data_IF_556610776667
#
_entry.id   IF_556610776667
#
_cell.length_a   1.000
_cell.length_b   1.000
_cell.length_c   1.000
_cell.angle_alpha   90.00
_cell.angle_beta   90.00
_cell.angle_gamma   90.00
#
_symmetry.space_group_name_H-M   'P 1'
#
loop_
_entity.id
_entity.type
_entity.pdbx_description
1 polymer ?
#
# COMPACT_ATOMS: atom_id res chain seq x y z
N UNK A 1 8.58 -25.98 -19.96
CA UNK A 1 7.99 -27.08 -19.56
C UNK A 1 7.63 -26.92 -17.91
N UNK A 2 6.84 -28.22 -17.72
CA UNK A 2 6.34 -28.56 -16.59
C UNK A 2 8.04 -29.19 -15.80
N UNK A 3 8.19 -28.92 -14.68
CA UNK A 3 9.44 -29.88 -14.19
C UNK A 3 9.08 -31.12 -13.95
N UNK A 4 10.02 -31.99 -15.17
CA UNK A 4 9.62 -33.28 -14.82
C UNK A 4 10.70 -33.98 -13.36
N UNK A 5 10.43 -33.51 -12.30
CA UNK A 5 10.97 -33.76 -10.83
C UNK A 5 10.41 -34.73 -10.31
N UNK A 6 10.50 -35.77 -10.30
CA UNK A 6 10.29 -36.77 -9.47
C UNK A 6 9.43 -36.39 -7.91
N UNK A 7 9.96 -35.48 -7.26
CA UNK A 7 10.01 -35.05 -5.41
C UNK A 7 9.86 -33.26 -6.08
N UNK A 8 8.43 -33.19 -6.07
CA UNK A 8 7.66 -31.62 -5.20
C UNK A 8 6.95 -31.39 -4.49
N UNK A 9 7.84 -31.11 -3.45
CA UNK A 9 7.19 -31.24 -1.63
C UNK A 9 6.63 -29.68 -1.47
N UNK A 10 6.95 -28.42 -2.25
CA UNK A 10 6.26 -27.55 -1.54
C UNK A 10 5.89 -26.34 -2.48
N UNK A 11 5.14 -27.27 -3.87
CA UNK A 11 4.25 -26.30 -4.55
C UNK A 11 3.15 -27.41 -5.46
N UNK A 12 1.97 -26.92 -5.72
CA UNK A 12 1.41 -28.24 -6.50
C UNK A 12 1.84 -28.19 -7.76
N UNK A 13 1.59 -29.69 -8.26
CA UNK A 13 1.75 -29.56 -10.06
C UNK A 13 0.18 -30.23 -10.23
N UNK A 14 -0.36 -29.57 -10.97
CA UNK A 14 -1.37 -29.44 -12.22
C UNK A 14 -1.21 -29.85 -13.23
N UNK A 15 -2.28 -31.15 -13.61
CA UNK A 15 -2.13 -32.00 -14.44
C UNK A 15 -2.30 -31.22 -15.83
N UNK A 16 -1.80 -31.53 -16.75
CA UNK A 16 -1.72 -31.01 -18.35
C UNK A 16 -0.68 -31.75 -18.75
N UNK A 17 -1.61 -31.90 -20.39
CA UNK A 17 -0.93 -32.67 -21.48
C UNK A 17 0.50 -31.71 -22.00
N UNK A 18 -0.08 -30.57 -22.22
CA UNK A 18 0.78 -29.60 -23.21
C UNK A 18 0.92 -28.63 -21.99
N UNK A 19 2.41 -27.68 -22.46
CA UNK A 19 3.46 -26.92 -21.48
C UNK A 19 2.15 -25.60 -21.78
N UNK A 20 1.64 -25.60 -22.54
CA UNK A 20 0.61 -24.13 -22.96
C UNK A 20 -0.61 -23.97 -21.53
N UNK A 21 -0.94 -25.36 -21.53
CA UNK A 21 -2.16 -25.89 -20.76
C UNK A 21 -1.31 -25.67 -19.37
N UNK A 22 -0.99 -25.89 -19.12
CA UNK A 22 -0.32 -26.12 -17.34
C UNK A 22 0.19 -24.55 -17.47
N UNK A 23 0.76 -23.76 -18.18
CA UNK A 23 0.73 -22.36 -17.39
C UNK A 23 -0.44 -21.93 -17.37
N UNK A 24 -1.35 -21.70 -18.25
CA UNK A 24 -2.45 -21.21 -18.31
C UNK A 24 -3.19 -21.79 -16.82
N UNK A 25 -3.56 -22.88 -16.18
CA UNK A 25 -3.60 -23.62 -14.73
C UNK A 25 -2.99 -23.21 -13.45
N UNK A 26 -1.92 -23.26 -14.05
CA UNK A 26 -1.17 -22.76 -12.79
C UNK A 26 -0.93 -21.16 -12.37
N UNK A 27 -0.85 -20.14 -13.14
CA UNK A 27 -0.07 -19.15 -13.46
C UNK A 27 -1.07 -18.07 -14.40
N UNK A 28 -1.87 -18.26 -15.35
CA UNK A 28 -2.62 -17.30 -15.61
C UNK A 28 -3.85 -17.01 -15.36
N UNK A 29 -4.48 -18.18 -14.70
CA UNK A 29 -5.93 -18.17 -14.39
C UNK A 29 -6.09 -17.83 -12.77
N UNK A 30 -5.27 -18.23 -12.09
CA UNK A 30 -4.86 -17.92 -10.51
C UNK A 30 -4.39 -16.39 -10.95
N UNK A 31 -3.75 -16.04 -11.47
CA UNK A 31 -3.35 -14.57 -12.06
C UNK A 31 -4.20 -13.44 -11.77
N UNK A 32 -5.52 -13.66 -13.11
CA UNK A 32 -6.25 -13.53 -13.35
C UNK A 32 -7.46 -13.03 -12.21
N UNK A 33 -8.08 -14.47 -11.82
CA UNK A 33 -9.18 -14.50 -10.72
C UNK A 33 -8.24 -13.44 -9.15
N UNK A 34 -7.46 -13.55 -9.10
CA UNK A 34 -6.35 -12.27 -8.67
C UNK A 34 -6.51 -11.04 -8.47
N UNK A 35 -6.24 -10.55 -10.12
CA UNK A 35 -6.49 -9.35 -10.74
C UNK A 35 -7.88 -8.79 -10.37
N UNK A 36 -8.98 -9.75 -10.97
CA UNK A 36 -10.55 -9.63 -10.70
C UNK A 36 -11.11 -8.90 -9.28
N UNK A 37 -10.30 -10.17 -8.49
CA UNK A 37 -11.00 -9.94 -6.85
C UNK A 37 -10.13 -8.62 -6.43
N UNK A 38 -8.69 -8.31 -6.79
CA UNK A 38 -8.25 -6.94 -6.39
C UNK A 38 -8.93 -5.51 -6.79
N UNK A 39 -9.74 -5.82 -8.07
CA UNK A 39 -10.52 -4.88 -8.47
C UNK A 39 -11.64 -4.69 -8.26
N UNK A 40 -12.24 -6.11 -7.63
CA UNK A 40 -13.76 -5.85 -7.00
C UNK A 40 -13.52 -5.44 -5.60
N UNK A 41 -12.73 -5.51 -4.51
CA UNK A 41 -12.16 -5.23 -3.54
C UNK A 41 -11.99 -4.05 -3.50
N UNK A 42 -11.18 -3.55 -4.64
CA UNK A 42 -10.59 -1.91 -4.73
C UNK A 42 -11.78 -0.87 -4.78
N UNK A 43 -12.80 -1.56 -5.52
CA UNK A 43 -14.14 -0.49 -6.42
C UNK A 43 -15.09 -0.92 -5.57
N UNK A 44 -15.42 -1.61 -4.54
CA UNK A 44 -16.44 -2.40 -3.59
C UNK A 44 -16.85 -1.36 -2.70
N UNK A 45 -18.32 -0.95 -2.55
CA UNK A 45 -18.66 0.16 -1.87
C UNK A 45 -18.33 1.11 -0.70
N UNK A 46 -17.61 -0.34 0.34
CA UNK A 46 -17.13 -0.15 1.06
C UNK A 46 -15.80 0.92 1.34
N UNK A 47 -15.12 0.91 -0.19
CA UNK A 47 -14.23 1.97 -0.26
C UNK A 47 -14.59 3.15 -1.12
N UNK A 48 -16.05 3.18 -1.23
CA UNK A 48 -15.83 4.62 -1.66
C UNK A 48 -15.74 5.88 -0.90
N UNK A 49 -15.86 5.83 0.30
CA UNK A 49 -15.75 6.82 1.45
C UNK A 49 -14.17 7.37 0.82
N UNK A 50 -13.11 6.98 0.74
CA UNK A 50 -12.00 7.19 0.44
C UNK A 50 -11.88 7.19 -1.04
N UNK A 51 -12.37 7.21 -1.87
CA UNK A 51 -12.31 7.69 -3.25
C UNK A 51 -13.21 9.21 -3.03
N UNK A 52 -14.07 8.95 -2.13
CA UNK A 52 -14.98 10.90 -1.71
C UNK A 52 -13.53 11.87 -0.94
N UNK A 53 -12.79 11.31 -0.38
CA UNK A 53 -11.68 12.02 0.03
C UNK A 53 -11.02 13.64 -1.07
N UNK A 54 -10.93 12.68 -2.39
CA UNK A 54 -10.63 13.28 -3.89
C UNK A 54 -11.51 14.37 -3.80
N UNK A 55 -13.14 14.49 -3.77
CA UNK A 55 -14.16 15.51 -4.38
C UNK A 55 -14.11 16.64 -3.17
N UNK A 56 -13.37 16.36 -1.70
CA UNK A 56 -12.87 17.38 -0.76
C UNK A 56 -11.56 18.22 -1.55
N UNK A 57 -11.66 18.13 -2.52
CA UNK A 57 -10.19 19.37 -3.26
C UNK A 57 -10.97 20.38 -4.05
N UNK A 58 -10.52 21.79 -3.46
CA UNK A 58 -11.18 22.97 -3.69
C UNK A 58 -11.69 22.80 -5.41
N UNK A 59 -10.67 22.36 -6.69
CA UNK A 59 -11.59 22.26 -7.84
C UNK A 59 -12.49 21.53 -7.66
N UNK A 60 -12.65 20.68 -7.55
CA UNK A 60 -14.29 19.71 -7.41
C UNK A 60 -15.19 20.20 -6.37
N UNK A 61 -15.10 20.94 -5.25
CA UNK A 61 -16.09 21.73 -4.82
C UNK A 61 -16.53 22.76 -5.28
N UNK A 62 -15.63 23.11 -6.03
CA UNK A 62 -16.24 24.66 -7.01
C UNK A 62 -17.47 24.19 -8.20
N UNK A 63 -16.98 22.63 -8.56
CA UNK A 63 -17.82 22.40 -9.94
C UNK A 63 -19.07 21.42 -8.80
N UNK A 64 -18.79 20.79 -7.76
CA UNK A 64 -20.03 20.50 -7.34
C UNK A 64 -21.32 21.05 -6.86
N UNK A 65 -22.54 20.27 -6.66
CA UNK A 65 -23.52 20.91 -6.29
C UNK A 65 -23.79 20.91 -4.44
N UNK A 66 -24.36 21.82 -4.13
CA UNK A 66 -23.84 21.35 -2.42
C UNK A 66 -24.41 20.63 -1.94
N UNK A 67 -26.03 20.09 -2.71
CA UNK A 67 -26.40 18.54 -2.06
C UNK A 67 -25.39 17.55 -2.07
N UNK A 68 -24.87 17.32 -3.26
CA UNK A 68 -23.91 16.19 -3.32
C UNK A 68 -22.67 16.51 -2.06
N UNK A 69 -22.00 17.46 -2.03
CA UNK A 69 -20.96 17.56 -1.59
C UNK A 69 -21.45 17.42 0.37
N UNK A 70 -22.69 17.94 0.69
CA UNK A 70 -23.20 17.18 1.73
C UNK A 70 -23.00 16.03 2.58
N UNK A 71 -23.64 15.20 1.12
CA UNK A 71 -24.01 13.86 1.33
C UNK A 71 -22.77 13.35 1.29
N UNK A 72 -21.65 13.49 0.59
CA UNK A 72 -20.03 13.02 0.61
C UNK A 72 -19.36 13.79 2.07
N UNK A 73 -19.74 14.63 2.91
CA UNK A 73 -19.13 14.94 3.68
C UNK A 73 -19.50 14.20 4.87
N UNK A 74 -20.66 13.78 4.45
CA UNK A 74 -21.74 12.86 6.00
C UNK A 74 -21.35 11.31 6.04
N UNK A 75 -21.27 10.90 4.76
CA UNK A 75 -20.20 9.63 4.47
C UNK A 75 -19.23 9.04 4.60
N UNK A 76 -18.03 10.30 4.89
CA UNK A 76 -16.63 10.40 5.07
C UNK A 76 -16.81 10.51 6.63
N UNK A 77 -17.67 11.73 7.02
CA UNK A 77 -17.58 11.80 8.84
C UNK A 77 -18.01 10.45 9.21
N UNK A 78 -18.94 9.99 8.50
CA UNK A 78 -19.30 8.59 9.34
C UNK A 78 -18.24 7.12 9.10
N UNK A 79 -17.34 7.39 7.78
CA UNK A 79 -16.35 6.54 7.97
C UNK A 79 -15.35 6.75 8.81
N UNK A 80 -14.23 7.71 8.84
CA UNK A 80 -13.05 8.39 9.46
C UNK A 80 -13.59 8.80 10.60
N UNK A 81 -14.69 8.86 11.49
CA UNK A 81 -15.04 9.47 12.56
C UNK A 81 -14.48 10.80 12.76
N UNK A 82 -14.97 11.28 11.97
CA UNK A 82 -14.30 13.28 11.88
C UNK A 82 -15.93 14.31 11.93
N UNK A 83 -15.91 14.75 13.12
CA UNK A 83 -17.20 15.30 13.23
C UNK A 83 -17.73 16.82 12.71
N UNK A 84 -16.57 17.04 12.80
CA UNK A 84 -16.35 18.88 12.19
C UNK A 84 -16.46 19.16 10.86
N UNK A 85 -15.86 17.49 10.26
CA UNK A 85 -15.97 17.54 9.06
C UNK A 85 -16.82 18.37 7.80
N UNK A 86 -17.71 18.57 8.31
CA UNK A 86 -19.13 19.27 7.35
C UNK A 86 -18.95 20.62 7.67
N UNK A 87 -18.71 21.65 9.07
CA UNK A 87 -18.45 22.71 9.19
C UNK A 87 -17.18 23.13 8.63
N UNK A 88 -16.06 22.58 8.81
CA UNK A 88 -14.47 22.93 8.13
C UNK A 88 -15.02 23.09 6.67
N UNK A 89 -15.39 21.65 5.95
CA UNK A 89 -15.30 22.04 4.40
C UNK A 89 -16.50 23.25 4.23
N UNK A 90 -17.96 24.02 4.74
CA UNK A 90 -18.34 24.76 4.42
C UNK A 90 -17.29 26.19 4.97
N UNK A 91 -16.89 26.36 5.58
CA UNK A 91 -15.96 27.32 5.91
C UNK A 91 -14.55 27.08 5.03
N UNK A 92 -14.50 26.40 4.62
CA UNK A 92 -13.03 26.25 3.58
C UNK A 92 -13.65 25.80 1.91
N UNK A 93 -14.86 26.21 1.36
CA UNK A 93 -15.47 26.29 0.33
C UNK A 93 -15.43 28.47 0.11
N UNK A 94 -15.81 28.76 0.94
CA UNK A 94 -16.08 30.08 1.58
C UNK A 94 -14.59 30.68 1.47
N UNK A 95 -13.89 30.22 1.63
CA UNK A 95 -12.26 30.85 2.28
C UNK A 95 -12.04 30.69 0.44
N UNK A 96 -12.24 29.68 0.08
CA UNK A 96 -11.42 29.70 -1.90
C UNK A 96 -12.63 30.47 -2.43
N UNK A 97 -13.34 30.54 -2.18
CA UNK A 97 -14.43 31.51 -3.23
C UNK A 97 -14.02 33.02 -3.01
N UNK A 98 -12.91 33.23 -2.27
CA UNK A 98 -12.25 34.81 -2.29
C UNK A 98 -10.92 34.80 -2.93
N UNK A 99 -10.25 33.61 -2.72
CA UNK A 99 -8.80 33.67 -3.83
C UNK A 99 -8.96 33.10 -5.09
N UNK A 100 -8.09 33.77 -6.06
CA UNK A 100 -8.46 33.63 -7.47
C UNK A 100 -7.97 31.95 -7.64
N UNK A 101 -9.10 31.34 -8.35
CA UNK A 101 -8.53 29.87 -8.67
C UNK A 101 -7.30 29.85 -9.24
N UNK A 102 -6.45 28.87 -8.19
CA UNK A 102 -5.52 28.58 -8.19
C UNK A 102 -5.54 26.42 -8.39
N UNK A 103 -5.88 26.19 -9.99
CA UNK A 103 -6.55 25.41 -9.86
C UNK A 103 -5.34 24.40 -10.00
N UNK A 104 -4.17 24.61 -10.30
CA UNK A 104 -2.61 24.11 -9.91
C UNK A 104 -1.89 23.79 -8.87
N UNK A 105 -2.21 23.71 -7.99
CA UNK A 105 -1.75 23.61 -6.40
C UNK A 105 -2.10 22.22 -5.98
N UNK A 106 -1.42 21.63 -5.97
CA UNK A 106 -0.99 20.12 -5.69
C UNK A 106 -1.55 19.71 -4.14
N UNK A 107 -2.22 18.76 -4.14
CA UNK A 107 -3.09 18.60 -2.55
C UNK A 107 -1.67 19.09 -1.34
N UNK A 108 -0.60 18.55 -1.45
CA UNK A 108 0.20 19.14 -0.39
C UNK A 108 0.25 20.66 -0.22
N UNK A 109 0.08 21.57 -1.55
CA UNK A 109 0.42 23.15 -1.07
C UNK A 109 -0.47 23.52 -0.03
N UNK A 110 -2.31 22.82 -0.84
CA UNK A 110 -3.56 22.87 -0.16
C UNK A 110 -3.08 22.52 1.40
N UNK A 111 -2.83 21.98 1.86
CA UNK A 111 -2.48 20.70 3.20
C UNK A 111 -1.45 22.26 4.02
N UNK A 112 -0.68 22.50 3.30
CA UNK A 112 0.17 23.97 4.13
C UNK A 112 -0.99 24.99 4.11
N UNK A 113 -1.45 25.67 3.45
CA UNK A 113 -2.79 26.42 4.29
C UNK A 113 -3.84 25.87 5.13
N UNK A 114 -4.16 24.52 5.35
CA UNK A 114 -5.11 23.98 5.86
C UNK A 114 -4.85 23.44 7.76
N UNK A 115 -3.18 23.70 7.73
CA UNK A 115 -2.85 22.97 8.96
C UNK A 115 -3.14 23.96 10.28
N UNK A 116 -3.60 25.23 10.06
CA UNK A 116 -3.54 26.09 11.34
C UNK A 116 -5.19 26.46 11.55
N UNK A 117 -5.92 25.83 10.37
CA UNK A 117 -7.74 26.46 11.10
C UNK A 117 -8.46 25.38 10.81
N UNK A 118 -8.07 24.22 10.05
CA UNK A 118 -8.91 23.33 10.11
C UNK A 118 -8.31 21.54 10.18
N UNK A 119 -8.54 20.80 11.55
CA UNK A 119 -7.82 19.88 12.06
C UNK A 119 -8.95 18.95 11.30
N UNK A 120 -9.49 18.79 11.48
CA UNK A 120 -10.26 17.33 10.59
C UNK A 120 -9.84 17.27 9.14
N UNK A 121 -10.39 17.69 8.47
CA UNK A 121 -9.95 18.17 6.81
C UNK A 121 -8.54 17.87 6.85
N UNK A 122 -7.28 18.56 7.73
CA UNK A 122 -5.86 17.93 7.78
C UNK A 122 -5.87 16.54 7.49
N UNK A 123 -6.62 16.04 8.63
CA UNK A 123 -5.91 14.63 9.02
C UNK A 123 -6.92 13.82 7.71
N UNK A 124 -8.26 14.42 7.07
CA UNK A 124 -8.67 13.40 5.66
C UNK A 124 -7.56 13.80 4.73
N UNK A 125 -7.17 14.60 4.10
CA UNK A 125 -6.63 15.44 3.61
C UNK A 125 -4.65 14.02 3.76
N UNK A 126 -4.31 13.90 4.78
CA UNK A 126 -3.17 13.00 5.12
C UNK A 126 -3.60 11.93 5.00
N UNK A 127 -4.92 11.24 4.89
CA UNK A 127 -5.48 10.28 4.62
C UNK A 127 -5.57 9.80 3.01
N UNK A 128 -6.05 11.02 2.59
CA UNK A 128 -5.94 10.76 1.00
C UNK A 128 -4.34 10.57 0.38
N UNK A 129 -3.53 11.38 1.04
CA UNK A 129 -1.99 11.33 0.31
C UNK A 129 -1.38 9.87 1.12
N UNK A 130 -1.77 9.33 1.89
CA UNK A 130 -1.28 8.02 2.75
C UNK A 130 -2.01 6.88 1.43
N UNK A 131 -3.53 7.21 0.86
CA UNK A 131 -4.13 6.01 0.03
C UNK A 131 -2.91 6.36 -1.33
N UNK A 132 -2.47 4.70 -1.65
CA UNK A 132 -1.62 4.68 -2.89
C UNK A 132 -2.33 5.10 -4.01
N UNK A 133 -2.40 6.18 -4.41
CA UNK A 133 -2.96 6.59 -5.89
C UNK A 133 -2.03 5.76 -6.87
N UNK A 134 -0.53 5.24 -6.96
CA UNK A 134 0.02 4.44 -7.61
C UNK A 134 0.74 3.54 -7.38
N UNK A 135 1.29 2.70 -7.99
CA UNK A 135 2.15 1.28 -7.60
C UNK A 135 3.62 1.71 -7.01
N UNK A 136 4.15 3.05 -7.34
CA UNK A 136 5.50 3.48 -6.96
C UNK A 136 6.17 2.56 -5.86
N UNK A 137 5.14 2.92 -4.41
CA UNK A 137 5.90 2.17 -3.32
C UNK A 137 6.17 0.67 -3.47
N UNK A 138 5.35 0.11 -4.72
CA UNK A 138 6.04 -1.44 -5.07
C UNK A 138 7.28 -1.68 -6.06
N UNK A 139 7.30 -0.60 -6.70
CA UNK A 139 8.56 -0.48 -7.34
C UNK A 139 9.97 -0.79 -6.69
N UNK A 140 9.97 -0.32 -5.50
CA UNK A 140 10.61 -0.22 -4.59
C UNK A 140 10.97 -1.47 -4.15
N UNK A 141 10.41 -2.39 -3.79
CA UNK A 141 10.41 -4.27 -3.09
C UNK A 141 10.22 -4.99 -4.29
N UNK A 142 9.76 -4.52 -5.67
CA UNK A 142 10.13 -5.57 -6.77
C UNK A 142 11.51 -5.36 -6.94
N UNK A 143 11.75 -4.09 -7.17
CA UNK A 143 13.55 -4.07 -7.29
C UNK A 143 13.83 -4.66 -6.52
N UNK A 144 13.81 -4.73 -5.47
CA UNK A 144 14.98 -5.07 -4.30
C UNK A 144 14.63 -6.57 -4.14
N UNK A 145 13.64 -7.08 -4.28
CA UNK A 145 13.27 -8.40 -4.77
C UNK A 145 14.02 -9.25 -5.55
N UNK A 146 13.88 -8.75 -7.11
CA UNK A 146 14.33 -8.84 -8.16
C UNK A 146 16.17 -8.93 -8.15
N UNK A 147 16.76 -7.91 -6.95
CA UNK A 147 18.36 -7.82 -6.83
C UNK A 147 18.25 -9.31 -6.05
N UNK A 148 17.57 -9.42 -5.25
CA UNK A 148 18.00 -10.55 -3.87
C UNK A 148 17.96 -11.89 -4.66
N UNK A 149 16.76 -12.28 -5.49
CA UNK A 149 15.95 -13.51 -5.91
C UNK A 149 16.81 -13.47 -7.62
N UNK A 150 18.03 -14.32 -7.36
CA UNK A 150 18.32 -14.52 -8.55
C UNK A 150 18.29 -15.67 -8.99
N UNK A 151 17.80 -15.99 -10.12
CA UNK A 151 18.00 -17.56 -10.71
C UNK A 151 18.67 -18.53 -10.69
N UNK A 152 19.62 -18.21 -10.04
CA UNK A 152 21.53 -19.21 -9.15
C UNK A 152 20.83 -19.64 -8.07
N UNK A 153 19.85 -18.50 -7.34
CA UNK A 153 19.45 -18.94 -5.79
C UNK A 153 17.97 -19.65 -5.66
N UNK A 154 18.24 -20.72 -5.98
CA UNK A 154 16.69 -21.83 -5.95
C UNK A 154 16.61 -22.30 -4.71
N UNK A 155 17.64 -22.40 -3.19
CA UNK A 155 17.59 -23.26 -2.24
C UNK A 155 16.96 -22.00 -1.04
N UNK A 156 16.61 -20.93 -1.33
CA UNK A 156 15.98 -20.33 -0.19
C UNK A 156 14.95 -20.31 0.07
N UNK A 157 14.61 -20.47 1.15
CA UNK A 157 13.00 -20.28 1.49
C UNK A 157 12.73 -19.16 1.92
N UNK A 158 11.33 -18.75 1.59
CA UNK A 158 10.39 -17.53 1.49
C UNK A 158 10.74 -17.01 2.40
N UNK A 159 10.91 -17.46 4.25
CA UNK A 159 10.70 -16.91 5.67
C UNK A 159 12.01 -16.07 5.58
N UNK A 160 13.60 -16.48 5.04
CA UNK A 160 14.26 -15.89 4.53
C UNK A 160 14.24 -15.09 3.72
N UNK A 161 13.46 -15.05 2.59
CA UNK A 161 13.54 -14.01 1.54
C UNK A 161 12.87 -12.99 2.01
N UNK A 162 12.24 -13.20 2.71
CA UNK A 162 11.15 -11.61 3.29
C UNK A 162 12.05 -10.79 3.87
N UNK A 163 12.81 -11.32 4.75
CA UNK A 163 13.58 -10.79 5.99
C UNK A 163 14.52 -10.17 5.44
N UNK A 164 14.98 -10.97 3.93
CA UNK A 164 16.59 -10.12 3.50
C UNK A 164 15.66 -8.43 2.33
N UNK A 165 14.15 -8.95 2.02
CA UNK A 165 14.17 -7.83 1.40
C UNK A 165 13.92 -6.68 2.36
N UNK A 166 13.00 -7.14 3.66
CA UNK A 166 12.59 -6.08 4.39
C UNK A 166 13.95 -5.27 4.87
N UNK A 167 15.04 -6.05 5.22
CA UNK A 167 16.32 -5.81 5.65
C UNK A 167 16.76 -4.65 4.11
N UNK A 168 16.24 -5.37 2.61
CA UNK A 168 16.90 -4.04 1.67
C UNK A 168 16.28 -2.79 1.65
N UNK A 169 15.15 -3.02 1.98
CA UNK A 169 14.05 -1.86 1.84
C UNK A 169 14.41 -0.85 2.68
N UNK A 170 14.29 -1.31 3.86
CA UNK A 170 14.57 -0.72 4.99
C UNK A 170 16.17 -0.31 5.70
N UNK A 171 17.10 -0.18 4.80
CA UNK A 171 18.54 -0.43 4.85
C UNK A 171 19.12 1.33 5.95
N UNK A 172 17.98 2.32 5.31
CA UNK A 172 18.28 3.38 6.06
C UNK A 172 17.80 3.26 7.29
N UNK A 173 17.20 2.63 8.07
CA UNK A 173 16.40 2.61 9.64
C UNK A 173 17.35 2.10 10.06
N UNK A 174 17.81 0.93 9.45
CA UNK A 174 19.03 -0.10 10.81
C UNK A 174 19.74 0.67 10.18
N UNK A 175 20.48 1.15 9.45
CA UNK A 175 21.96 1.76 9.62
C UNK A 175 21.80 2.80 10.67
N UNK A 176 20.95 3.23 10.81
CA UNK A 176 20.37 4.52 12.20
C UNK A 176 20.40 3.88 13.57
N UNK A 177 19.83 2.69 13.44
CA UNK A 177 20.29 1.97 14.64
C UNK A 177 20.55 0.70 14.71
N UNK A 178 21.63 0.88 14.43
CA UNK A 178 22.87 -0.48 13.79
C UNK A 178 23.27 -1.50 15.37
N UNK A 179 23.63 -0.42 16.14
CA UNK A 179 23.76 -1.11 17.38
C UNK A 179 23.07 -1.61 18.01
N UNK A 180 21.95 -1.36 18.32
CA UNK A 180 20.68 -1.88 19.01
C UNK A 180 20.02 -3.21 17.88
N UNK A 181 19.93 -3.12 16.62
CA UNK A 181 20.14 -4.03 16.00
C UNK A 181 20.71 -5.23 16.06
N UNK A 182 22.10 -5.22 16.32
CA UNK A 182 23.43 -5.80 16.53
C UNK A 182 23.32 -6.57 17.88
N UNK A 183 22.89 -5.73 18.85
CA UNK A 183 22.69 -6.22 19.94
C UNK A 183 21.52 -7.20 20.24
N UNK A 184 20.07 -6.58 19.18
CA UNK A 184 19.15 -7.63 19.56
C UNK A 184 19.52 -8.67 18.74
N UNK A 185 20.41 -9.09 17.91
CA UNK A 185 20.60 -9.63 16.77
C UNK A 185 21.31 -10.86 17.86
N UNK A 186 22.16 -10.93 18.22
CA UNK A 186 23.35 -11.20 19.02
C UNK A 186 22.51 -12.09 20.18
N UNK A 187 21.63 -11.29 21.09
CA UNK A 187 20.59 -11.67 22.20
C UNK A 187 19.86 -13.13 21.42
N UNK A 188 19.30 -13.24 19.68
CA UNK A 188 18.38 -13.70 19.49
C UNK A 188 19.33 -15.49 18.96
N UNK A 189 20.88 -14.82 18.92
CA UNK A 189 21.39 -16.02 18.67
C UNK A 189 22.04 -16.50 20.27
N UNK A 190 22.20 -16.07 21.05
CA UNK A 190 22.39 -16.75 22.41
C UNK A 190 21.05 -17.23 22.94
N UNK A 191 20.04 -17.23 22.39
CA UNK A 191 18.51 -17.72 23.02
C UNK A 191 18.41 -19.03 22.14
N UNK A 192 19.14 -19.30 21.39
CA UNK A 192 19.23 -20.91 20.26
C UNK A 192 20.54 -21.69 20.30
N UNK A 193 20.48 -22.27 21.44
CA UNK A 193 21.49 -23.51 21.51
C UNK A 193 22.10 -23.72 19.96
N UNK A 194 23.47 -23.43 19.93
CA UNK A 194 24.01 -24.11 18.48
C UNK A 194 23.80 -25.49 18.69
N UNK A 195 23.37 -26.03 17.20
CA UNK A 195 23.69 -27.23 17.17
C UNK A 195 25.52 -27.64 17.36
N UNK A 196 25.96 -27.36 17.92
CA UNK A 196 27.44 -27.49 18.00
C UNK A 196 27.46 -29.26 18.15
N UNK A 197 27.54 -30.34 17.30
CA UNK A 197 27.64 -31.60 17.36
C UNK A 197 29.08 -31.40 17.90
N UNK A 198 29.45 -31.15 18.84
CA UNK A 198 31.21 -31.87 19.55
C UNK A 198 30.82 -33.38 19.58
N UNK A 199 31.83 -33.69 18.72
CA UNK A 199 31.88 -35.65 18.36
C UNK A 199 31.59 -36.36 19.68
#
# INVERSE_FOLDING_TARGET
MPRIVGKQRHRSNHPAEIPSEFWKRSLIIPYLDSVITSLETRFAEENTPSFALSKLHPAQMQTMSVKNLTQTCETIAQFYNLPNIKIEVELWQQFWHNKPNSTDQTVVDILKEAKTFFPDKEKAWKILIALPCMTCTIERSFSSLRRLKTWLRSTMSENRLNGLVMMSVHRKLIHGNLQDFNNKVVKKFTMNPRKLCFN
#
